data_IF_983646529491
#
_entry.id   IF_983646529491
#
_cell.length_a   1.000
_cell.length_b   1.000
_cell.length_c   1.000
_cell.angle_alpha   90.00
_cell.angle_beta   90.00
_cell.angle_gamma   90.00
#
_symmetry.space_group_name_H-M   'P 1'
#
loop_
_entity.id
_entity.type
_entity.pdbx_description
1 polymer ?
#
# COMPACT_ATOMS: atom_id res chain seq x y z
N UNK A 1 7.86 5.97 -0.19
CA UNK A 1 9.01 6.91 1.31
C UNK A 1 10.03 6.13 1.02
N UNK A 2 11.29 6.62 1.32
CA UNK A 2 12.91 6.16 1.86
C UNK A 2 12.87 6.56 3.30
N UNK A 3 13.17 5.41 3.60
CA UNK A 3 13.65 5.30 5.09
C UNK A 3 14.99 5.09 5.60
N UNK A 4 15.85 5.96 4.83
CA UNK A 4 17.21 6.20 5.04
C UNK A 4 18.22 5.22 4.58
N UNK A 5 17.89 4.53 3.35
CA UNK A 5 18.68 3.76 2.80
C UNK A 5 19.99 4.57 2.39
N UNK A 6 20.85 3.86 1.96
CA UNK A 6 22.54 4.74 1.80
C UNK A 6 22.59 3.72 0.69
N UNK A 7 22.54 2.74 0.29
CA UNK A 7 22.80 1.49 -0.38
C UNK A 7 22.66 1.65 -2.02
N UNK A 8 20.95 2.18 -2.31
CA UNK A 8 20.88 2.40 -3.46
C UNK A 8 20.16 3.74 -3.93
N UNK A 9 19.66 3.60 -5.14
CA UNK A 9 19.50 4.77 -5.42
C UNK A 9 17.52 5.16 -5.22
N UNK A 10 17.46 4.56 -4.24
CA UNK A 10 15.52 4.48 -3.67
C UNK A 10 15.05 6.42 -3.72
N UNK A 11 15.47 7.08 -2.86
CA UNK A 11 15.27 8.27 -3.31
C UNK A 11 15.76 9.17 -4.84
N UNK A 12 16.25 8.62 -5.51
CA UNK A 12 16.32 9.58 -6.68
C UNK A 12 15.00 8.77 -7.59
N UNK A 13 15.38 7.65 -7.13
CA UNK A 13 14.06 6.58 -8.20
C UNK A 13 13.05 7.24 -7.41
N UNK A 14 12.35 7.20 -6.11
CA UNK A 14 11.19 7.93 -5.85
C UNK A 14 10.85 9.55 -6.82
N UNK A 15 11.67 10.70 -6.04
CA UNK A 15 11.84 12.08 -7.20
C UNK A 15 11.90 11.99 -8.00
N UNK A 16 12.00 11.17 -8.73
CA UNK A 16 11.84 10.68 -10.11
C UNK A 16 10.09 10.47 -10.51
N UNK A 17 9.61 9.93 -9.82
CA UNK A 17 8.40 9.32 -10.01
C UNK A 17 6.98 10.96 -9.48
N UNK A 18 8.31 10.89 -8.03
CA UNK A 18 7.50 12.46 -7.84
C UNK A 18 7.17 13.48 -8.96
N UNK A 19 8.43 13.88 -9.56
CA UNK A 19 8.19 14.63 -10.66
C UNK A 19 7.56 14.18 -11.93
N UNK A 20 6.80 13.40 -12.21
CA UNK A 20 6.32 12.53 -13.28
C UNK A 20 4.79 12.48 -12.76
N UNK A 21 4.30 12.55 -11.66
CA UNK A 21 3.10 12.27 -10.88
C UNK A 21 2.80 13.07 -9.94
N UNK A 22 3.10 14.66 -10.23
CA UNK A 22 2.98 15.97 -9.20
C UNK A 22 2.04 15.76 -8.39
N UNK A 23 1.82 15.87 -6.88
CA UNK A 23 0.47 15.92 -6.39
C UNK A 23 -0.33 14.52 -6.42
N UNK A 24 0.63 13.35 -6.75
CA UNK A 24 0.02 11.77 -6.46
C UNK A 24 1.34 10.96 -5.50
N UNK A 25 2.42 11.82 -6.12
CA UNK A 25 3.57 10.73 -5.75
C UNK A 25 4.27 11.94 -5.05
N UNK A 26 4.63 11.21 -3.58
CA UNK A 26 5.40 12.21 -2.83
C UNK A 26 6.45 11.70 -2.41
N UNK A 27 7.76 11.85 -2.43
CA UNK A 27 8.86 11.30 -1.76
C UNK A 27 9.06 11.99 -0.90
N UNK A 28 9.33 11.12 0.11
CA UNK A 28 9.83 11.39 1.77
C UNK A 28 11.00 10.73 2.35
N UNK A 29 11.92 11.96 2.65
CA UNK A 29 13.27 10.92 3.37
C UNK A 29 13.44 11.76 4.27
N UNK A 30 13.94 10.46 5.27
CA UNK A 30 13.78 9.87 6.84
C UNK A 30 15.46 9.69 6.93
N UNK A 31 16.29 9.33 8.02
CA UNK A 31 17.10 8.65 8.58
C UNK A 31 16.03 7.34 9.22
N UNK A 32 17.29 6.40 8.52
CA UNK A 32 16.66 5.02 8.99
C UNK A 32 16.10 4.70 11.12
N UNK A 33 15.16 4.49 10.78
CA UNK A 33 14.74 4.36 11.98
C UNK A 33 13.49 3.01 12.43
N UNK A 34 13.94 2.24 11.56
CA UNK A 34 12.96 1.25 11.58
C UNK A 34 11.81 1.04 10.67
N UNK A 35 11.18 -0.27 10.56
CA UNK A 35 9.94 -0.33 9.53
C UNK A 35 9.00 0.96 10.26
N UNK A 36 8.49 0.28 11.48
CA UNK A 36 7.51 1.39 12.49
C UNK A 36 7.52 2.43 12.37
N UNK A 37 8.73 3.51 12.31
CA UNK A 37 9.25 4.60 12.42
C UNK A 37 8.53 4.94 10.73
N UNK A 38 9.05 4.23 10.06
CA UNK A 38 8.86 4.49 8.14
C UNK A 38 7.26 4.51 8.32
N UNK A 39 6.59 3.24 8.60
CA UNK A 39 5.40 3.29 8.32
C UNK A 39 4.36 4.81 9.21
N UNK A 40 4.99 4.91 9.93
CA UNK A 40 4.21 6.09 10.81
C UNK A 40 4.63 7.83 9.51
N UNK A 41 5.66 7.50 9.73
CA UNK A 41 6.34 8.70 8.89
C UNK A 41 5.34 8.97 7.28
N UNK A 42 4.85 7.56 6.68
CA UNK A 42 4.32 7.72 5.57
C UNK A 42 2.55 8.02 6.12
N UNK A 43 1.90 7.02 6.97
CA UNK A 43 0.83 8.10 7.77
C UNK A 43 0.73 9.63 7.91
N UNK A 44 1.74 10.26 8.34
CA UNK A 44 1.42 11.48 8.82
C UNK A 44 1.65 12.18 7.55
N UNK A 45 2.34 12.20 6.53
CA UNK A 45 2.33 12.89 4.93
C UNK A 45 0.90 11.99 4.17
N UNK A 46 0.21 10.98 4.11
CA UNK A 46 -0.91 10.69 3.63
C UNK A 46 -2.26 12.14 3.70
N UNK A 47 -2.65 11.98 2.37
CA UNK A 47 -3.63 12.94 2.82
C UNK A 47 -5.06 12.69 1.79
N UNK A 48 -5.19 10.98 1.72
CA UNK A 48 -6.39 9.97 1.17
C UNK A 48 -7.14 9.83 2.14
N UNK A 49 -8.36 9.51 2.05
CA UNK A 49 -9.61 8.49 2.51
C UNK A 49 -8.82 7.51 3.23
N UNK A 50 -8.45 6.96 2.16
CA UNK A 50 -7.63 5.36 2.89
C UNK A 50 -6.46 5.41 2.73
N UNK A 51 -5.74 4.86 3.33
CA UNK A 51 -4.50 4.31 3.74
C UNK A 51 -3.89 3.26 3.79
N UNK A 52 -3.37 2.29 2.90
CA UNK A 52 -2.35 1.47 3.03
C UNK A 52 -0.89 0.95 2.69
N UNK A 53 -0.46 0.03 3.54
CA UNK A 53 1.52 0.30 3.19
C UNK A 53 1.28 -0.76 2.09
N UNK A 54 2.17 -0.54 0.91
CA UNK A 54 3.00 -2.00 0.51
C UNK A 54 4.30 -1.55 0.62
N UNK A 55 4.91 -2.87 1.34
CA UNK A 55 5.96 -3.34 1.64
C UNK A 55 7.22 -2.90 -0.04
N UNK A 56 8.45 -2.55 -0.21
CA UNK A 56 9.11 -2.61 -1.28
C UNK A 56 9.67 -4.07 -1.96
N UNK A 57 9.24 -5.03 -1.38
CA UNK A 57 9.37 -6.36 -2.35
C UNK A 57 8.28 -6.91 -2.32
N UNK A 58 6.86 -6.02 -2.26
CA UNK A 58 5.17 -6.95 -2.53
C UNK A 58 4.94 -6.23 -3.44
N UNK A 59 4.35 -6.58 -3.94
CA UNK A 59 2.99 -5.93 -5.36
C UNK A 59 1.81 -6.45 -5.24
N UNK A 60 0.75 -5.47 -6.44
CA UNK A 60 -0.71 -5.57 -6.50
C UNK A 60 -0.93 -6.30 -7.67
N UNK A 61 -1.85 -6.64 -7.66
CA UNK A 61 -2.40 -7.45 -8.88
C UNK A 61 -3.15 -6.41 -9.77
N UNK A 62 -2.76 -6.28 -10.67
CA UNK A 62 -3.40 -4.68 -11.35
C UNK A 62 -5.46 -4.87 -10.90
N UNK A 63 -5.65 -6.42 -11.69
CA UNK A 63 -6.87 -6.50 -11.78
C UNK A 63 -7.58 -6.73 -10.25
N UNK A 64 -7.31 -7.02 -9.74
CA UNK A 64 -7.97 -7.18 -8.33
C UNK A 64 -7.76 -5.68 -7.69
N UNK A 65 -6.41 -5.46 -7.67
CA UNK A 65 -6.58 -3.86 -7.20
C UNK A 65 -7.49 -2.71 -7.65
N UNK A 66 -7.72 -2.84 -8.85
CA UNK A 66 -8.61 -1.80 -10.01
C UNK A 66 -9.92 -2.40 -9.37
N UNK A 67 -10.54 -3.51 -9.03
CA UNK A 67 -11.61 -3.97 -8.22
C UNK A 67 -11.63 -2.80 -7.08
N UNK A 68 -10.56 -3.16 -6.21
CA UNK A 68 -10.95 -2.88 -4.76
C UNK A 68 -11.10 -1.23 -4.93
N UNK A 69 -10.35 -0.16 -5.95
CA UNK A 69 -10.07 0.83 -5.82
C UNK A 69 -11.63 1.49 -6.36
N UNK A 70 -12.28 0.86 -7.41
CA UNK A 70 -13.69 1.07 -7.90
C UNK A 70 -14.80 0.64 -6.70
N UNK A 71 -14.74 -0.15 -5.42
CA UNK A 71 -15.35 -0.45 -4.52
C UNK A 71 -15.03 0.90 -3.57
N UNK A 72 -13.88 1.05 -3.17
CA UNK A 72 -13.15 2.45 -2.33
C UNK A 72 -14.02 3.39 -2.71
N UNK A 73 -14.14 3.71 -4.11
CA UNK A 73 -14.56 5.01 -4.68
C UNK A 73 -16.57 5.13 -4.73
N UNK A 74 -16.33 3.71 -4.60
CA UNK A 74 -18.22 3.72 -4.34
C UNK A 74 -18.41 4.43 -3.16
N UNK A 75 -17.48 3.69 -1.91
CA UNK A 75 -17.78 3.84 -0.71
C UNK A 75 -17.61 5.72 -0.45
N UNK A 76 -17.29 6.56 -0.39
CA UNK A 76 -16.73 7.55 -0.80
C UNK A 76 -17.52 8.21 -1.29
N UNK A 77 -18.13 8.40 -2.31
CA UNK A 77 -19.19 8.54 -3.72
C UNK A 77 -20.62 8.58 -2.75
N UNK A 78 -21.20 7.53 -1.98
CA UNK A 78 -22.15 6.94 -0.98
C UNK A 78 -22.10 7.35 0.36
N UNK A 79 -20.98 8.40 0.43
CA UNK A 79 -20.90 8.49 2.08
C UNK A 79 -20.99 7.83 3.28
N UNK A 80 -20.57 6.05 2.88
CA UNK A 80 -20.61 5.28 3.90
C UNK A 80 -19.61 4.22 3.77
N UNK A 81 -18.52 5.20 4.88
CA UNK A 81 -17.28 4.58 4.54
C UNK A 81 -16.73 3.76 5.58
N UNK A 82 -16.57 2.38 5.63
CA UNK A 82 -16.20 1.24 6.58
C UNK A 82 -15.08 2.06 7.26
N UNK A 83 -14.44 1.55 8.21
CA UNK A 83 -13.21 1.87 8.82
C UNK A 83 -11.99 1.42 8.48
N UNK A 84 -12.26 0.08 8.17
CA UNK A 84 -11.16 -1.08 7.49
C UNK A 84 -11.67 -2.12 6.46
N UNK A 85 -10.82 -2.10 5.39
CA UNK A 85 -11.10 -3.08 4.39
C UNK A 85 -10.01 -4.02 4.28
N UNK A 86 -10.54 -4.87 3.79
CA UNK A 86 -9.63 -6.43 4.40
C UNK A 86 -9.70 -6.89 2.97
N UNK A 87 -8.47 -7.35 2.10
CA UNK A 87 -8.38 -8.28 1.00
C UNK A 87 -7.05 -9.36 1.00
N UNK A 88 -7.84 -10.26 0.19
CA UNK A 88 -7.12 -11.25 -0.01
C UNK A 88 -5.37 -10.88 -0.09
N UNK A 89 -4.52 -12.00 -0.18
CA UNK A 89 -3.32 -11.82 -0.33
C UNK A 89 -2.90 -13.33 -0.65
N UNK A 90 -1.79 -13.42 -1.80
CA UNK A 90 -0.97 -14.55 -2.30
C UNK A 90 0.25 -14.44 -1.56
N UNK A 91 0.68 -15.86 -1.31
CA UNK A 91 2.14 -16.22 -0.76
C UNK A 91 2.76 -16.21 -2.24
N UNK A 92 3.84 -15.97 -2.13
CA UNK A 92 4.49 -16.12 -3.83
C UNK A 92 6.10 -16.07 -3.70
N UNK A 93 6.17 -17.51 -3.23
CA UNK A 93 8.27 -17.38 -2.93
C UNK A 93 8.95 -17.72 -3.79
N UNK A 94 9.92 -17.21 -3.94
CA UNK A 94 11.05 -17.84 -5.40
C UNK A 94 11.15 -19.14 -5.66
N UNK A 95 11.13 -19.53 -6.70
CA UNK A 95 11.13 -21.09 -6.87
C UNK A 95 9.87 -21.85 -6.73
N UNK A 96 8.42 -21.32 -5.84
CA UNK A 96 7.63 -22.36 -5.66
C UNK A 96 6.87 -22.58 -6.58
N UNK A 97 6.00 -23.50 -6.83
CA UNK A 97 5.69 -24.12 -7.89
C UNK A 97 4.35 -23.73 -8.10
N UNK A 98 3.93 -23.46 -6.42
CA UNK A 98 2.11 -23.34 -6.37
C UNK A 98 2.36 -21.90 -5.60
N UNK A 99 0.88 -21.26 -5.87
CA UNK A 99 0.77 -19.94 -5.05
C UNK A 99 -0.65 -20.38 -3.81
N UNK A 100 0.34 -19.40 -2.83
CA UNK A 100 -0.81 -19.70 -1.87
C UNK A 100 -1.50 -18.49 -1.37
N UNK A 101 -2.70 -18.59 -1.50
CA UNK A 101 -4.06 -17.66 -1.62
C UNK A 101 -4.07 -17.43 0.08
N UNK A 102 -4.37 -16.18 0.48
CA UNK A 102 -4.42 -16.35 1.78
C UNK A 102 -5.92 -15.66 1.89
N UNK A 103 -7.14 -16.31 2.79
CA UNK A 103 -8.39 -15.75 2.41
C UNK A 103 -8.66 -15.32 4.12
N UNK A 104 -9.65 -14.11 3.83
CA UNK A 104 -9.60 -13.61 5.17
C UNK A 104 -11.20 -13.45 5.75
N UNK A 105 -12.17 -14.60 4.64
CA UNK A 105 -13.60 -14.54 4.60
C UNK A 105 -14.09 -14.48 6.04
N UNK A 106 -13.34 -15.98 6.96
CA UNK A 106 -14.02 -16.03 7.96
C UNK A 106 -13.16 -15.65 9.45
N UNK A 107 -12.45 -14.29 8.79
CA UNK A 107 -11.36 -14.02 9.94
C UNK A 107 -12.26 -12.85 10.90
N UNK A 108 -13.32 -12.11 10.63
CA UNK A 108 -14.04 -11.40 10.94
C UNK A 108 -15.44 -11.48 10.70
N UNK A 109 -16.51 -10.93 11.63
CA UNK A 109 -18.19 -11.64 11.61
C UNK A 109 -18.20 -10.08 10.10
N UNK A 110 -18.93 -10.67 9.34
CA UNK A 110 -19.04 -9.97 7.94
C UNK A 110 -21.01 -9.37 8.10
N UNK A 111 -20.80 -8.40 8.37
CA UNK A 111 -22.58 -7.53 8.85
C UNK A 111 -22.77 -6.62 7.53
N UNK A 112 -22.65 -7.25 6.35
CA UNK A 112 -23.02 -6.45 5.26
C UNK A 112 -23.45 -7.40 4.43
#
# INVERSE_FOLDING_TARGET
MDDGSTKDNTLEIAKKYEEQYPGIVKAVHQENGGHGQAVNTGLANATGVFFKVVDSDDWVDIKSYRKILTKLKEFVEKDDLPDMVIANYVYEKVGAKRKKVIHYENALPVER
#
